data_IF_030717298665
#
_entry.id   IF_030717298665
#
_cell.length_a   1.000
_cell.length_b   1.000
_cell.length_c   1.000
_cell.angle_alpha   90.00
_cell.angle_beta   90.00
_cell.angle_gamma   90.00
#
_symmetry.space_group_name_H-M   'P 1'
#
loop_
_entity.id
_entity.type
_entity.pdbx_description
1 polymer ?
#
# COMPACT_ATOMS: atom_id res chain seq x y z
N UNK A 1 9.88 3.89 24.45
CA UNK A 1 10.39 3.79 23.13
C UNK A 1 10.60 5.40 22.43
N UNK A 2 11.59 6.11 22.82
CA UNK A 2 11.74 7.64 21.94
C UNK A 2 11.73 6.97 20.08
N UNK A 3 10.78 7.19 19.61
CA UNK A 3 11.13 6.76 18.16
C UNK A 3 11.80 7.80 17.79
N UNK A 4 12.86 8.02 17.93
CA UNK A 4 13.72 8.53 17.00
C UNK A 4 14.41 7.76 16.82
N UNK A 5 14.46 6.73 15.48
CA UNK A 5 15.13 5.77 15.29
C UNK A 5 15.56 6.99 13.71
N UNK A 6 16.87 7.23 13.63
CA UNK A 6 17.47 7.18 12.46
C UNK A 6 17.34 6.36 11.32
N UNK A 7 16.51 6.42 10.53
CA UNK A 7 16.01 5.44 9.35
C UNK A 7 17.64 5.10 8.88
N UNK A 8 18.23 4.41 8.99
CA UNK A 8 19.31 3.98 8.44
C UNK A 8 19.04 2.65 7.90
N UNK A 9 18.79 2.35 6.37
CA UNK A 9 18.81 1.96 6.16
C UNK A 9 19.09 0.12 6.04
N UNK A 10 20.30 0.17 5.84
CA UNK A 10 21.03 -0.50 6.58
C UNK A 10 20.93 -1.36 7.63
N UNK A 11 21.11 -0.38 8.96
CA UNK A 11 20.37 -1.28 10.58
C UNK A 11 19.00 -1.82 9.96
N UNK A 12 18.12 -1.01 9.49
CA UNK A 12 16.99 -2.06 9.15
C UNK A 12 16.88 -2.83 8.55
N UNK A 13 17.38 -3.06 7.55
CA UNK A 13 18.07 -4.35 6.45
C UNK A 13 18.71 -5.29 7.32
N UNK A 14 19.57 -4.59 8.12
CA UNK A 14 20.45 -6.24 8.77
C UNK A 14 19.61 -6.83 10.12
N UNK A 15 18.69 -5.96 10.75
CA UNK A 15 17.89 -6.37 11.96
C UNK A 15 16.25 -6.93 11.41
N UNK A 16 16.23 -6.75 10.15
CA UNK A 16 15.05 -7.36 9.62
C UNK A 16 14.75 -8.74 9.41
N UNK A 17 13.83 -10.05 9.96
CA UNK A 17 13.66 -11.52 9.60
C UNK A 17 13.71 -11.62 7.99
N UNK A 18 13.43 -12.58 7.86
CA UNK A 18 13.12 -12.79 6.58
C UNK A 18 11.91 -12.52 5.97
N UNK A 19 10.76 -12.34 6.12
CA UNK A 19 10.15 -12.40 5.70
C UNK A 19 9.91 -11.19 5.04
N UNK A 20 10.42 -9.90 6.10
CA UNK A 20 10.13 -8.34 5.98
C UNK A 20 10.74 -8.12 4.86
N UNK A 21 12.35 -8.81 4.53
CA UNK A 21 13.40 -8.60 3.95
C UNK A 21 12.21 -9.01 2.47
N UNK A 22 11.76 -10.27 2.33
CA UNK A 22 11.47 -10.85 1.19
C UNK A 22 10.57 -9.79 0.48
N UNK A 23 9.43 -9.41 1.16
CA UNK A 23 8.12 -8.58 0.80
C UNK A 23 8.98 -6.98 0.83
N UNK A 24 9.64 -7.00 0.87
CA UNK A 24 10.35 -5.27 0.54
C UNK A 24 10.92 -6.00 -0.66
N UNK A 25 11.69 -7.02 -0.87
CA UNK A 25 12.46 -7.19 -2.23
C UNK A 25 11.74 -7.90 -3.46
N UNK A 26 10.95 -8.57 -3.80
CA UNK A 26 9.65 -8.63 -3.76
C UNK A 26 9.05 -7.73 -4.45
N UNK A 27 8.73 -6.72 -3.71
CA UNK A 27 7.44 -5.30 -4.12
C UNK A 27 9.03 -4.59 -4.87
N UNK A 28 10.25 -4.38 -4.77
CA UNK A 28 10.96 -3.90 -6.01
C UNK A 28 10.90 -4.37 -6.98
N UNK A 29 11.18 -6.10 -7.10
CA UNK A 29 11.29 -6.87 -8.34
C UNK A 29 9.89 -6.50 -9.12
N UNK A 30 9.01 -6.42 -8.22
CA UNK A 30 7.33 -6.68 -8.99
C UNK A 30 7.50 -5.37 -9.71
N UNK A 31 7.77 -4.11 -9.02
CA UNK A 31 8.03 -2.44 -9.52
C UNK A 31 8.55 -2.33 -10.97
N UNK A 32 9.82 -3.18 -10.59
CA UNK A 32 10.88 -3.07 -11.82
C UNK A 32 10.23 -3.78 -12.68
N UNK A 33 9.44 -4.99 -13.03
CA UNK A 33 8.50 -5.54 -14.14
C UNK A 33 8.14 -4.86 -14.66
N UNK A 34 7.15 -4.23 -13.85
CA UNK A 34 6.04 -3.58 -13.90
C UNK A 34 6.18 -2.03 -14.57
N UNK A 35 7.71 -1.25 -14.53
CA UNK A 35 8.10 -0.46 -15.36
C UNK A 35 8.81 -0.90 -16.37
N UNK A 36 9.27 -2.31 -16.74
CA UNK A 36 9.82 -2.59 -17.72
C UNK A 36 8.96 -3.06 -18.60
N UNK A 37 7.70 -3.64 -18.25
CA UNK A 37 6.66 -3.74 -19.21
C UNK A 37 5.81 -2.48 -19.76
N UNK A 38 5.88 -1.29 -18.88
CA UNK A 38 5.45 -0.40 -19.06
C UNK A 38 5.89 0.37 -20.19
N UNK A 39 7.39 0.91 -19.81
CA UNK A 39 8.10 1.92 -20.64
C UNK A 39 8.97 1.27 -21.93
N UNK A 40 9.44 -0.03 -21.70
CA UNK A 40 10.06 -1.00 -22.88
C UNK A 40 9.57 -1.61 -23.53
N UNK A 41 8.40 -2.18 -23.10
CA UNK A 41 7.62 -3.24 -23.95
C UNK A 41 6.26 -2.36 -24.70
N UNK A 42 6.50 -1.56 -23.90
CA UNK A 42 4.60 -0.49 -24.15
C UNK A 42 3.50 -1.45 -24.25
N UNK A 43 3.79 -2.59 -23.07
CA UNK A 43 2.16 -2.77 -22.49
C UNK A 43 1.30 -2.04 -21.51
N UNK A 44 0.49 -1.26 -22.48
CA UNK A 44 -0.56 -0.61 -21.90
C UNK A 44 -1.62 -1.52 -21.24
N UNK A 45 -1.41 -2.39 -21.26
CA UNK A 45 -2.20 -3.07 -20.40
C UNK A 45 -1.46 -3.28 -19.05
N UNK A 46 -1.38 -2.32 -18.31
CA UNK A 46 -0.55 -2.13 -17.09
C UNK A 46 -1.62 -2.99 -16.00
N UNK A 47 -0.65 -3.29 -14.84
CA UNK A 47 -1.01 -3.97 -13.73
C UNK A 47 -2.52 -3.41 -12.96
N UNK A 48 -2.53 -2.06 -12.97
CA UNK A 48 -3.39 -1.40 -12.52
C UNK A 48 -4.89 -1.32 -12.99
N UNK A 49 -5.00 -1.64 -14.01
CA UNK A 49 -6.14 -2.55 -14.88
C UNK A 49 -6.38 -3.88 -14.27
N UNK A 50 -5.45 -3.96 -13.87
CA UNK A 50 -5.80 -5.68 -14.07
C UNK A 50 -6.85 -5.80 -12.61
N UNK A 51 -6.42 -5.33 -11.24
CA UNK A 51 -7.65 -5.20 -10.38
C UNK A 51 -9.17 -4.96 -10.90
N UNK A 52 -9.74 -4.32 -11.87
CA UNK A 52 -10.89 -4.11 -12.66
C UNK A 52 -11.11 -5.44 -12.94
N UNK A 53 -10.20 -5.36 -14.02
CA UNK A 53 -10.03 -6.52 -14.68
C UNK A 53 -10.34 -8.08 -14.15
N UNK A 54 -10.10 -8.70 -12.71
CA UNK A 54 -10.04 -8.99 -12.20
C UNK A 54 -11.58 -9.51 -11.53
N UNK A 55 -12.40 -8.68 -11.73
CA UNK A 55 -13.64 -8.49 -11.40
C UNK A 55 -14.47 -9.09 -12.77
N UNK A 56 -14.46 -8.46 -14.13
CA UNK A 56 -14.60 -9.06 -14.85
C UNK A 56 -14.32 -10.46 -15.46
N UNK A 57 -13.37 -10.91 -14.92
CA UNK A 57 -12.91 -11.91 -15.49
C UNK A 57 -12.54 -12.93 -14.29
N UNK A 58 -13.00 -12.67 -13.53
CA UNK A 58 -12.81 -13.75 -12.23
C UNK A 58 -11.64 -13.82 -11.95
N UNK A 59 -10.03 -13.58 -12.49
CA UNK A 59 -9.06 -13.68 -12.45
C UNK A 59 -8.30 -13.31 -10.52
N UNK A 60 -8.75 -13.99 -10.03
CA UNK A 60 -8.29 -13.47 -8.12
C UNK A 60 -6.67 -13.21 -8.34
N UNK A 61 -6.03 -14.19 -9.38
CA UNK A 61 -4.56 -13.69 -9.38
C UNK A 61 -3.77 -12.05 -9.64
N UNK A 62 -4.92 -11.93 -10.04
CA UNK A 62 -4.66 -10.04 -9.94
C UNK A 62 -4.70 -9.60 -8.53
N UNK A 63 -5.84 -9.82 -7.33
CA UNK A 63 -5.86 -8.97 -6.70
C UNK A 63 -4.44 -9.70 -5.24
N UNK A 64 -4.03 -10.52 -6.18
CA UNK A 64 -2.31 -10.99 -5.49
C UNK A 64 -1.44 -10.47 -6.07
N UNK A 65 -1.51 -9.69 -7.46
CA UNK A 65 0.19 -9.13 -8.17
C UNK A 65 -0.14 -7.54 -8.14
N UNK A 66 -1.54 -7.22 -7.79
CA UNK A 66 -1.66 -5.85 -8.20
C UNK A 66 -0.69 -5.04 -7.37
N UNK A 67 -0.71 -5.57 -5.73
CA UNK A 67 0.21 -4.73 -4.92
C UNK A 67 1.92 -4.76 -5.09
N UNK A 68 2.29 -5.99 -5.70
CA UNK A 68 3.89 -5.94 -6.28
C UNK A 68 4.02 -4.98 -7.74
N UNK A 69 3.12 -4.68 -7.88
CA UNK A 69 3.29 -4.49 -9.77
C UNK A 69 2.88 -3.15 -9.73
N UNK A 70 2.59 -1.72 -9.27
CA UNK A 70 2.23 -0.66 -9.01
C UNK A 70 3.61 0.08 -10.06
N UNK A 71 3.15 0.98 -11.36
CA UNK A 71 4.13 1.61 -11.82
C UNK A 71 3.68 3.40 -12.13
N UNK A 72 2.54 3.25 -12.30
CA UNK A 72 1.88 4.74 -12.46
C UNK A 72 0.52 5.50 -11.79
N UNK A 73 0.88 5.97 -10.71
CA UNK A 73 -0.15 6.02 -9.68
C UNK A 73 -0.59 7.27 -10.25
N UNK A 74 -0.39 8.34 -11.50
CA UNK A 74 -1.27 9.27 -11.46
C UNK A 74 -0.49 10.02 -12.80
N UNK A 75 -1.36 10.68 -13.15
CA UNK A 75 -0.72 11.45 -14.85
C UNK A 75 0.38 12.24 -14.75
N UNK A 76 1.77 11.63 -15.76
CA UNK A 76 2.80 11.83 -15.99
C UNK A 76 3.84 12.23 -14.87
N UNK A 77 3.95 12.02 -13.81
CA UNK A 77 4.77 11.70 -12.43
C UNK A 77 5.33 10.46 -12.53
N UNK A 78 5.96 10.38 -12.89
CA UNK A 78 6.64 8.83 -13.05
C UNK A 78 7.79 9.03 -11.77
N UNK A 79 8.74 9.94 -11.50
CA UNK A 79 10.02 10.37 -10.34
C UNK A 79 9.37 10.17 -9.25
N UNK A 80 7.99 10.52 -9.23
CA UNK A 80 7.15 11.02 -7.33
C UNK A 80 6.57 9.85 -7.26
N UNK A 81 5.73 8.89 -8.57
CA UNK A 81 5.20 7.73 -7.92
C UNK A 81 6.34 6.35 -7.45
N UNK A 82 7.24 6.70 -8.46
CA UNK A 82 8.94 5.58 -7.67
C UNK A 82 9.37 6.20 -6.28
N UNK A 83 9.65 7.21 -6.07
CA UNK A 83 10.00 7.72 -4.93
C UNK A 83 8.90 7.06 -3.85
N UNK A 84 7.47 7.94 -4.48
CA UNK A 84 6.57 7.34 -2.63
C UNK A 84 6.66 5.67 -2.45
N UNK A 85 6.84 4.75 -3.97
CA UNK A 85 6.81 3.54 -4.08
C UNK A 85 7.94 2.70 -2.87
N UNK A 86 8.73 3.52 -3.47
CA UNK A 86 10.28 3.09 -2.68
C UNK A 86 10.16 3.48 -0.98
N UNK A 87 9.45 4.34 -0.86
CA UNK A 87 9.29 4.72 0.39
C UNK A 87 8.29 4.07 1.09
N UNK A 88 7.11 3.45 0.22
CA UNK A 88 6.57 2.07 0.86
C UNK A 88 7.41 0.97 1.17
N UNK A 89 8.15 0.39 0.56
CA UNK A 89 8.94 -0.71 1.23
C UNK A 89 9.98 -0.35 1.98
N UNK A 90 10.51 0.59 2.28
CA UNK A 90 11.30 1.28 3.23
C UNK A 90 10.41 1.20 4.63
N UNK A 91 8.99 1.58 4.87
CA UNK A 91 8.11 1.94 5.65
C UNK A 91 7.80 0.11 6.10
N UNK A 92 7.39 -0.58 4.80
CA UNK A 92 7.38 -1.83 5.10
C UNK A 92 8.43 -2.56 5.97
N UNK A 93 10.15 -2.10 5.26
CA UNK A 93 11.06 -3.00 5.96
C UNK A 93 11.13 -2.52 7.57
N UNK A 94 10.68 -1.19 7.93
CA UNK A 94 11.07 -1.00 9.01
C UNK A 94 10.02 -1.64 10.57
N UNK A 95 8.72 -1.59 9.92
CA UNK A 95 7.49 -1.76 10.86
C UNK A 95 7.19 -3.14 10.92
N UNK A 96 7.25 -3.92 9.52
CA UNK A 96 7.01 -5.34 9.40
C UNK A 96 7.80 -6.30 10.35
N UNK A 97 9.09 -5.57 10.38
CA UNK A 97 9.98 -6.79 11.32
C UNK A 97 9.62 -7.07 12.78
N UNK A 98 8.83 -6.35 13.64
CA UNK A 98 8.51 -6.29 15.33
C UNK A 98 6.59 -6.57 15.02
N UNK A 99 6.41 -7.32 13.68
CA UNK A 99 5.33 -7.93 13.80
C UNK A 99 5.44 -9.34 13.59
N UNK A 100 6.59 -9.75 12.61
CA UNK A 100 7.05 -10.28 12.14
C UNK A 100 7.94 -11.81 13.33
N UNK A 101 8.68 -10.52 14.42
CA UNK A 101 9.18 -10.98 15.88
C UNK A 101 7.78 -11.51 16.71
N UNK A 102 6.70 -10.64 16.84
CA UNK A 102 5.43 -11.41 17.39
C UNK A 102 5.25 -12.41 17.16
N UNK A 103 4.69 -12.85 15.40
CA UNK A 103 3.94 -13.73 15.83
C UNK A 103 4.47 -14.83 14.46
N UNK A 104 5.43 -14.55 14.54
CA UNK A 104 6.94 -15.63 13.92
C UNK A 104 6.56 -15.17 12.24
N UNK A 105 7.27 -15.80 11.69
CA UNK A 105 7.66 -14.92 10.22
C UNK A 105 7.04 -15.98 9.11
N UNK A 106 6.44 -17.31 9.37
CA UNK A 106 5.04 -18.01 8.50
C UNK A 106 3.70 -17.67 8.79
N UNK A 107 3.69 -17.00 10.12
CA UNK A 107 2.19 -16.31 10.12
C UNK A 107 2.15 -15.40 9.96
N UNK A 108 3.21 -14.63 10.06
CA UNK A 108 3.79 -12.69 9.27
C UNK A 108 3.87 -12.89 7.66
N UNK A 109 3.51 -13.92 7.02
CA UNK A 109 3.63 -14.39 5.83
C UNK A 109 1.97 -13.98 5.44
N UNK A 110 1.67 -15.33 6.24
CA UNK A 110 0.45 -15.45 6.29
C UNK A 110 -0.65 -14.54 6.29
N UNK A 111 -0.55 -13.69 6.92
CA UNK A 111 -1.83 -12.48 7.62
C UNK A 111 -0.69 -11.54 6.74
N UNK A 112 0.40 -11.37 6.06
CA UNK A 112 0.33 -10.26 5.03
C UNK A 112 -0.24 -10.63 3.95
N UNK A 113 -0.56 -12.05 3.43
CA UNK A 113 -1.15 -12.38 2.22
C UNK A 113 -2.90 -12.04 2.73
N UNK A 114 -3.10 -12.16 3.15
CA UNK A 114 -4.60 -12.40 3.98
C UNK A 114 -4.92 -10.82 3.99
N UNK A 115 -3.83 -9.83 4.53
CA UNK A 115 -3.78 -8.21 4.78
C UNK A 115 -4.11 -7.80 3.39
N UNK A 116 -3.09 -8.09 2.25
CA UNK A 116 -3.06 -8.05 1.06
C UNK A 116 -4.55 -8.27 -0.21
N UNK A 117 -4.78 -9.23 0.38
CA UNK A 117 -6.30 -9.93 -0.52
C UNK A 117 -7.29 -9.33 0.54
N UNK A 118 -7.47 -8.79 1.19
CA UNK A 118 -8.75 -8.44 2.32
C UNK A 118 -8.57 -7.00 1.69
N UNK A 119 -7.73 -6.15 1.97
CA UNK A 119 -7.77 -4.82 1.75
C UNK A 119 -7.90 -4.53 0.11
N UNK A 120 -7.56 -5.38 -1.09
CA UNK A 120 -8.03 -5.92 -2.34
C UNK A 120 -9.78 -5.54 -2.48
N UNK A 121 -9.92 -6.54 -2.07
CA UNK A 121 -11.26 -7.22 -1.83
C UNK A 121 -12.28 -5.76 -1.59
N UNK A 122 -11.89 -5.12 -0.35
CA UNK A 122 -12.57 -4.20 0.06
C UNK A 122 -12.69 -3.18 -0.73
N UNK A 123 -11.59 -2.60 -1.35
CA UNK A 123 -11.44 -1.49 -2.36
C UNK A 123 -12.14 -2.17 -3.58
N UNK A 124 -12.31 -3.07 -4.20
CA UNK A 124 -12.69 -3.78 -5.10
C UNK A 124 -14.64 -3.53 -4.90
N UNK A 125 -15.13 -3.62 -3.78
CA UNK A 125 -16.54 -4.25 -3.15
C UNK A 125 -17.05 -3.12 -3.19
N UNK A 126 -16.07 -1.69 -2.70
CA UNK A 126 -16.70 -0.66 -2.69
C UNK A 126 -16.51 0.16 -3.62
N UNK A 127 -15.80 0.50 -5.21
CA UNK A 127 -15.45 0.48 -6.08
C UNK A 127 -16.93 -0.20 -6.95
N UNK A 128 -17.31 -1.19 -6.56
CA UNK A 128 -18.48 -2.19 -7.65
C UNK A 128 -19.76 -1.85 -6.99
N UNK A 129 -19.78 -1.51 -5.86
CA UNK A 129 -21.25 -1.14 -5.06
C UNK A 129 -21.64 0.53 -5.89
N UNK A 130 -20.38 1.55 -5.60
CA UNK A 130 -20.22 2.44 -6.61
C UNK A 130 -20.66 2.57 -7.45
N UNK A 131 -20.23 2.17 -8.63
CA UNK A 131 -20.66 1.65 -10.07
C UNK A 131 -21.91 1.34 -9.95
N UNK A 132 -22.42 0.19 -9.28
CA UNK A 132 -23.67 0.02 -9.19
C UNK A 132 -25.16 0.90 -8.80
N UNK A 133 -24.57 1.93 -8.19
CA UNK A 133 -25.61 3.00 -6.89
C UNK A 133 -25.73 4.39 -8.27
N UNK A 134 -24.81 4.56 -8.64
CA UNK A 134 -24.63 5.70 -9.25
C UNK A 134 -25.31 5.41 -10.85
N UNK A 135 -26.13 4.46 -11.12
CA UNK A 135 -26.42 4.26 -11.94
C UNK A 135 -25.96 4.26 -13.96
N UNK A 136 -24.41 4.79 -13.76
CA UNK A 136 -23.57 5.43 -14.10
C UNK A 136 -23.23 3.85 -15.28
N UNK A 137 -23.26 3.39 -16.03
CA UNK A 137 -23.00 2.47 -16.40
C UNK A 137 -21.70 1.82 -17.07
N UNK A 138 -21.10 0.72 -15.89
CA UNK A 138 -19.94 0.67 -15.69
C UNK A 138 -18.84 1.29 -16.66
N UNK A 139 -18.36 2.95 -15.82
CA UNK A 139 -18.05 3.84 -16.90
C UNK A 139 -16.73 3.39 -16.35
N UNK A 140 -15.74 2.61 -16.91
CA UNK A 140 -14.71 2.41 -16.89
C UNK A 140 -13.59 3.60 -16.41
N UNK A 141 -14.06 4.80 -16.55
CA UNK A 141 -13.30 5.84 -16.55
C UNK A 141 -13.48 6.17 -15.12
N UNK A 142 -14.57 6.20 -14.48
CA UNK A 142 -15.12 6.38 -12.86
C UNK A 142 -14.26 5.19 -11.94
N UNK A 143 -14.48 3.73 -12.59
CA UNK A 143 -13.73 2.79 -11.26
C UNK A 143 -11.99 2.32 -11.73
N UNK A 144 -11.62 2.86 -13.33
CA UNK A 144 -10.57 2.50 -13.74
C UNK A 144 -9.67 3.93 -13.57
N UNK A 145 -9.88 5.00 -13.38
CA UNK A 145 -8.87 5.56 -13.01
C UNK A 145 -8.42 5.59 -11.42
N UNK A 146 -9.00 4.70 -10.66
CA UNK A 146 -8.09 4.38 -9.16
C UNK A 146 -7.13 3.62 -9.72
N UNK A 147 -5.87 4.02 -10.06
CA UNK A 147 -4.85 2.95 -10.27
C UNK A 147 -4.28 2.32 -8.08
N UNK A 148 -4.55 1.21 -8.22
CA UNK A 148 -3.74 0.57 -6.63
C UNK A 148 -2.51 1.05 -6.49
N UNK A 149 -2.23 1.19 -5.65
CA UNK A 149 -1.05 2.20 -5.13
C UNK A 149 0.22 0.98 -4.77
N UNK A 150 -0.12 0.20 -5.24
CA UNK A 150 1.17 -1.03 -4.97
C UNK A 150 0.59 -1.27 -3.49
N UNK A 151 2.31 -1.53 -2.70
CA UNK A 151 2.19 -1.56 -1.34
C UNK A 151 1.39 -0.73 -0.17
N UNK A 152 1.35 0.38 -0.56
CA UNK A 152 1.25 1.47 0.14
C UNK A 152 -0.71 0.90 1.16
N UNK A 153 -1.38 0.91 0.71
CA UNK A 153 -2.50 0.11 1.22
C UNK A 153 -2.02 -0.81 2.73
N UNK A 154 -1.16 -1.70 2.31
CA UNK A 154 -0.61 -2.45 3.61
C UNK A 154 0.63 -1.91 4.29
N UNK A 155 1.41 -1.00 4.02
CA UNK A 155 1.90 0.50 4.78
C UNK A 155 1.21 1.12 5.64
N UNK A 156 -0.21 1.62 5.01
CA UNK A 156 -1.25 2.01 5.81
C UNK A 156 -1.75 1.30 7.24
N UNK A 157 -2.15 0.17 6.61
CA UNK A 157 -2.64 -1.12 7.78
C UNK A 157 -1.41 -1.35 8.87
N UNK A 158 -0.07 -1.42 8.69
CA UNK A 158 0.78 -1.24 9.18
C UNK A 158 0.85 -0.17 10.06
N UNK A 159 0.98 0.98 9.91
CA UNK A 159 1.54 2.25 10.34
C UNK A 159 -0.16 2.94 11.29
N UNK A 160 -1.07 2.17 11.04
CA UNK A 160 -2.08 2.37 11.57
C UNK A 160 -2.29 2.03 13.02
N UNK A 161 -1.92 0.30 12.45
CA UNK A 161 -2.32 -0.57 13.48
C UNK A 161 -1.49 0.04 14.93
N UNK A 162 0.04 0.10 14.89
CA UNK A 162 1.09 0.74 15.25
C UNK A 162 0.73 2.07 15.61
N UNK A 163 0.28 2.59 15.21
CA UNK A 163 -0.54 3.91 16.02
C UNK A 163 -1.56 3.76 17.04
N UNK A 164 -2.03 3.02 16.67
CA UNK A 164 -3.36 2.35 17.57
C UNK A 164 -3.24 1.90 18.35
N UNK A 165 -1.81 1.16 18.75
CA UNK A 165 -1.28 0.24 20.00
C UNK A 165 -0.83 1.45 20.55
N UNK A 166 -0.22 2.45 20.12
CA UNK A 166 0.39 3.28 21.52
C UNK A 166 -0.49 4.70 20.92
N UNK A 167 -1.85 5.20 21.17
CA UNK A 167 -2.77 6.19 20.73
C UNK A 167 -2.06 7.75 21.45
N UNK A 168 -1.04 7.59 22.19
CA UNK A 168 -1.17 9.03 23.59
C UNK A 168 0.43 9.27 22.59
N UNK A 169 1.08 8.39 21.82
CA UNK A 169 2.72 8.58 21.48
C UNK A 169 2.43 9.86 19.84
N UNK A 170 3.86 10.16 19.86
CA UNK A 170 3.72 10.89 18.95
C UNK A 170 4.91 10.44 17.45
N UNK A 171 4.51 10.80 16.62
CA UNK A 171 5.60 10.53 15.13
C UNK A 171 5.65 11.81 14.97
N UNK A 172 7.72 11.26 14.52
CA UNK A 172 8.26 12.62 13.84
C UNK A 172 8.22 12.38 12.24
N UNK A 173 7.22 13.58 11.80
CA UNK A 173 7.06 13.48 10.17
C UNK A 173 8.43 14.38 9.65
N UNK A 174 9.48 13.11 9.03
CA UNK A 174 10.96 13.75 8.39
C UNK A 174 11.61 14.98 9.34
N UNK A 175 11.61 14.88 10.59
CA UNK A 175 12.01 15.62 11.43
C UNK A 175 11.35 17.21 11.60
N UNK A 176 10.40 17.32 10.83
CA UNK A 176 9.79 19.23 10.75
C UNK A 176 8.46 18.95 11.47
N UNK A 177 7.44 17.74 11.26
CA UNK A 177 6.53 17.98 12.57
C UNK A 177 6.50 16.60 13.05
N UNK A 178 5.94 17.20 14.52
CA UNK A 178 5.31 16.03 15.31
C UNK A 178 3.87 15.90 15.40
N UNK A 179 3.55 14.33 15.08
CA UNK A 179 2.06 14.47 14.78
C UNK A 179 1.47 13.65 15.97
N UNK A 180 0.41 13.51 16.69
CA UNK A 180 0.07 12.58 17.14
C UNK A 180 -0.10 11.24 16.74
N UNK A 181 -0.17 10.41 17.22
CA UNK A 181 -0.54 8.80 16.44
C UNK A 181 -1.88 8.72 16.01
N UNK A 182 -2.55 9.33 17.15
CA UNK A 182 -4.16 9.22 16.34
C UNK A 182 -4.66 9.64 15.43
N UNK A 183 -3.68 10.93 15.02
CA UNK A 183 -3.83 11.56 13.64
C UNK A 183 -2.94 11.00 12.69
N UNK A 184 -1.85 10.74 12.90
CA UNK A 184 -0.69 10.26 11.94
C UNK A 184 -1.57 9.47 10.39
N UNK A 185 -2.08 8.19 10.44
CA UNK A 185 -2.78 7.57 9.48
C UNK A 185 -3.82 8.53 8.33
N UNK A 186 -4.57 9.32 9.36
CA UNK A 186 -5.05 10.56 8.82
C UNK A 186 -4.52 11.33 7.83
N UNK A 187 -3.66 12.15 8.03
CA UNK A 187 -2.65 13.21 8.15
C UNK A 187 -1.83 12.30 6.90
N UNK A 188 -1.59 10.86 6.97
CA UNK A 188 -0.48 10.79 5.64
C UNK A 188 -1.44 10.11 4.73
N UNK A 189 -2.84 9.75 5.13
CA UNK A 189 -3.80 9.64 3.84
C UNK A 189 -3.97 11.17 2.84
N UNK A 190 -4.18 11.84 3.32
CA UNK A 190 -4.41 12.98 3.53
C UNK A 190 -2.89 13.52 2.39
N UNK A 191 -2.12 13.08 3.00
CA UNK A 191 -1.01 14.04 2.50
C UNK A 191 -0.67 13.44 1.19
N UNK A 192 -0.63 12.08 0.77
CA UNK A 192 -0.42 11.16 0.00
C UNK A 192 -1.62 11.35 -1.22
N UNK A 193 -2.80 11.54 -1.06
CA UNK A 193 -3.93 12.01 -1.66
C UNK A 193 -3.75 13.27 -2.53
N UNK A 194 -3.44 14.13 -1.56
CA UNK A 194 -3.01 15.37 -2.15
C UNK A 194 -1.53 15.48 -2.94
N UNK A 195 -0.87 14.67 -2.57
CA UNK A 195 0.79 14.09 -3.62
C UNK A 195 -0.03 13.83 -4.82
N UNK A 196 -0.76 13.16 -4.97
CA UNK A 196 -1.60 11.80 -6.19
C UNK A 196 -2.82 13.32 -6.92
N UNK A 197 -2.99 14.33 -6.34
CA UNK A 197 -4.05 14.77 -6.74
C UNK A 197 -5.29 13.84 -7.02
N UNK A 198 -5.54 12.79 -6.13
CA UNK A 198 -6.41 11.87 -6.44
C UNK A 198 -6.80 11.28 -4.77
N UNK A 199 -8.26 10.94 -4.86
CA UNK A 199 -8.36 10.18 -3.20
C UNK A 199 -7.85 8.82 -3.24
N UNK A 200 -7.07 8.48 -2.23
CA UNK A 200 -6.51 7.25 -2.19
C UNK A 200 -7.30 6.15 -1.71
N UNK A 201 -8.36 5.68 -2.17
CA UNK A 201 -9.28 4.61 -1.62
C UNK A 201 -9.13 3.17 -1.12
N UNK A 202 -8.10 3.08 -1.68
CA UNK A 202 -7.04 1.52 -1.36
C UNK A 202 -6.43 2.09 -0.08
N UNK A 203 -5.43 3.18 0.29
CA UNK A 203 -5.14 3.52 1.26
C UNK A 203 -6.02 3.69 2.42
N UNK A 204 -7.50 4.20 1.73
CA UNK A 204 -8.18 4.41 3.08
C UNK A 204 -8.55 2.93 3.85
N UNK A 205 -8.92 1.65 2.39
CA UNK A 205 -9.31 0.72 3.29
C UNK A 205 -8.38 -0.21 3.84
N UNK A 206 -6.82 0.13 3.01
CA UNK A 206 -5.91 0.01 4.42
C UNK A 206 -6.36 0.33 6.19
N UNK A 207 -6.67 1.24 6.07
CA UNK A 207 -6.46 2.41 7.11
C UNK A 207 -7.79 1.22 8.07
N UNK A 208 -9.10 1.49 7.55
CA UNK A 208 -10.29 0.77 7.72
C UNK A 208 -10.27 -0.62 8.27
N UNK A 209 -9.34 -1.70 7.64
CA UNK A 209 -9.07 -2.64 8.22
C UNK A 209 -8.27 -2.89 9.44
N UNK A 210 -7.71 -1.67 9.72
CA UNK A 210 -6.35 -1.78 10.44
C UNK A 210 -7.57 -1.29 11.76
N UNK A 211 -8.66 -0.45 12.21
CA UNK A 211 -9.46 -0.39 12.95
C UNK A 211 -10.29 -1.50 13.36
N UNK A 212 -10.75 -2.09 12.40
CA UNK A 212 -11.81 -3.25 12.26
C UNK A 212 -10.98 -4.38 12.97
N UNK A 213 -9.65 -4.77 12.86
CA UNK A 213 -8.43 -5.66 13.27
C UNK A 213 -8.76 -5.61 14.95
N UNK A 214 -9.30 -4.57 15.85
CA UNK A 214 -9.20 -4.69 16.80
C UNK A 214 -9.26 -5.62 17.76
#
# INVERSE_FOLDING_TARGET
MSASGEYSLSNAWAVAPWVSRTVAVVHLIGMSIAWLMAEVVHYRSTPEVLAVWSINSGDILCLFMAPWMSWKAGGGQHELSLFLTLLASITILNRLPASERRYGSWRCLALTLACLMAINGIFIGVMEAACLSSGISFDPYFGCNQYLWGMWPFAMFIVTRQCMDHPRGRVDFWGAWQISNKWYPVFLLVFLSAAQMRILWDCLSGVLLALIWR
#
